data_IF_077063153238
#
_entry.id   IF_077063153238
#
_cell.length_a   1.000
_cell.length_b   1.000
_cell.length_c   1.000
_cell.angle_alpha   90.00
_cell.angle_beta   90.00
_cell.angle_gamma   90.00
#
_symmetry.space_group_name_H-M   'P 1'
#
loop_
_entity.id
_entity.type
_entity.pdbx_description
1 polymer ?
#
# COMPACT_ATOMS: atom_id res chain seq x y z
N UNK A 1 -33.03 -30.21 -30.93
CA UNK A 1 -32.89 -30.06 -29.14
C UNK A 1 -30.81 -30.81 -29.56
N UNK A 2 -30.26 -29.36 -29.02
CA UNK A 2 -28.82 -30.15 -28.85
C UNK A 2 -28.52 -30.43 -26.98
N UNK A 3 -28.35 -31.93 -27.56
CA UNK A 3 -27.45 -32.44 -26.26
C UNK A 3 -26.31 -31.65 -25.60
N UNK A 4 -26.01 -30.52 -24.86
CA UNK A 4 -25.02 -30.19 -24.15
C UNK A 4 -24.54 -31.08 -23.14
N UNK A 5 -23.43 -31.83 -23.95
CA UNK A 5 -22.63 -32.75 -22.77
C UNK A 5 -22.28 -32.54 -21.88
N UNK A 6 -22.54 -33.21 -20.60
CA UNK A 6 -22.04 -32.79 -19.29
C UNK A 6 -20.83 -33.04 -19.32
N UNK A 7 -19.98 -32.43 -19.11
CA UNK A 7 -18.35 -32.57 -18.58
C UNK A 7 -16.83 -31.28 -18.78
N UNK A 8 -17.48 -30.01 -19.07
CA UNK A 8 -16.51 -29.09 -19.48
C UNK A 8 -16.48 -28.62 -17.57
N UNK A 9 -15.94 -29.44 -16.39
CA UNK A 9 -15.67 -28.61 -14.98
C UNK A 9 -14.90 -28.09 -15.15
N UNK A 10 -14.39 -26.81 -14.60
CA UNK A 10 -13.61 -25.62 -14.45
C UNK A 10 -12.14 -26.87 -13.46
N UNK A 11 -11.22 -26.94 -13.84
CA UNK A 11 -10.11 -27.04 -13.19
C UNK A 11 -9.83 -26.31 -11.64
N UNK A 12 -9.37 -26.77 -10.89
CA UNK A 12 -9.34 -26.29 -9.32
C UNK A 12 -8.86 -24.84 -9.44
N UNK A 13 -7.76 -24.61 -10.57
CA UNK A 13 -7.45 -23.35 -10.39
C UNK A 13 -8.10 -22.47 -11.49
N UNK A 14 -8.72 -22.30 -12.41
CA UNK A 14 -9.88 -21.77 -13.00
C UNK A 14 -11.48 -21.81 -12.27
N UNK A 15 -11.49 -22.46 -11.71
CA UNK A 15 -13.06 -22.52 -10.50
C UNK A 15 -12.23 -20.94 -9.71
N UNK A 16 -11.46 -20.92 -8.78
CA UNK A 16 -10.59 -20.39 -7.99
C UNK A 16 -10.61 -18.97 -8.60
N UNK A 17 -10.06 -18.87 -9.78
CA UNK A 17 -10.19 -17.56 -11.06
C UNK A 17 -11.54 -16.98 -10.83
N UNK A 18 -12.21 -17.83 -11.05
CA UNK A 18 -13.71 -17.18 -10.91
C UNK A 18 -14.30 -16.93 -10.31
N UNK A 19 -14.64 -17.56 -9.07
CA UNK A 19 -14.41 -17.20 -8.21
C UNK A 19 -14.11 -15.68 -6.75
N UNK A 20 -12.60 -15.72 -7.37
CA UNK A 20 -12.16 -14.65 -7.20
C UNK A 20 -12.37 -13.58 -7.92
N UNK A 21 -12.81 -13.53 -9.27
CA UNK A 21 -13.23 -12.61 -10.15
C UNK A 21 -14.92 -12.40 -9.55
N UNK A 22 -15.87 -12.71 -9.50
CA UNK A 22 -17.36 -12.40 -8.95
C UNK A 22 -16.79 -12.04 -7.45
N UNK A 23 -15.94 -12.59 -6.48
CA UNK A 23 -15.70 -12.10 -4.71
C UNK A 23 -15.16 -10.13 -5.25
N UNK A 24 -14.26 -10.18 -6.22
CA UNK A 24 -13.91 -8.79 -6.50
C UNK A 24 -14.22 -7.77 -7.52
N UNK A 25 -14.66 -8.63 -8.51
CA UNK A 25 -15.44 -7.64 -9.69
C UNK A 25 -16.75 -7.30 -9.43
N UNK A 26 -17.22 -5.81 -8.99
CA UNK A 26 -18.31 -5.37 -8.75
C UNK A 26 -19.08 -5.42 -9.90
N UNK A 27 -19.14 -5.01 -11.26
CA UNK A 27 -19.79 -4.76 -12.61
C UNK A 27 -20.08 -6.49 -13.25
N UNK A 28 -19.09 -7.08 -13.09
CA UNK A 28 -19.32 -8.69 -13.41
C UNK A 28 -20.62 -9.01 -12.13
N UNK A 29 -20.59 -8.57 -11.10
CA UNK A 29 -21.83 -9.27 -10.46
C UNK A 29 -23.45 -8.82 -10.73
N UNK A 30 -22.89 -7.30 -11.17
CA UNK A 30 -23.77 -6.30 -11.26
C UNK A 30 -24.89 -7.26 -13.04
N UNK A 31 -23.58 -7.56 -13.41
CA UNK A 31 -24.12 -8.32 -15.11
C UNK A 31 -24.26 -9.65 -15.05
N UNK A 32 -23.61 -10.44 -13.78
CA UNK A 32 -24.57 -11.27 -14.00
C UNK A 32 -26.29 -10.95 -13.32
N UNK A 33 -26.53 -10.25 -12.38
CA UNK A 33 -27.54 -10.44 -11.49
C UNK A 33 -28.78 -9.45 -12.57
N UNK A 34 -28.41 -9.06 -13.85
CA UNK A 34 -29.04 -8.02 -14.59
C UNK A 34 -29.11 -8.73 -16.34
N UNK A 35 -28.52 -9.71 -16.35
CA UNK A 35 -28.07 -10.07 -17.50
C UNK A 35 -28.30 -11.92 -17.87
N UNK A 36 -27.78 -12.65 -16.68
CA UNK A 36 -27.73 -14.20 -16.20
C UNK A 36 -26.66 -14.84 -16.75
N UNK A 37 -26.38 -16.09 -16.16
CA UNK A 37 -25.61 -16.50 -16.39
C UNK A 37 -24.99 -16.65 -17.67
N UNK A 38 -25.51 -17.25 -18.93
CA UNK A 38 -25.46 -17.27 -20.48
C UNK A 38 -24.75 -16.48 -20.80
N UNK A 39 -24.70 -14.55 -20.12
CA UNK A 39 -24.54 -13.08 -21.26
C UNK A 39 -22.46 -12.99 -20.34
N UNK A 40 -22.69 -13.95 -19.05
CA UNK A 40 -21.24 -13.50 -18.77
C UNK A 40 -20.26 -14.71 -18.72
N UNK A 41 -20.73 -15.61 -18.56
CA UNK A 41 -19.50 -17.17 -18.86
C UNK A 41 -18.63 -16.82 -20.32
N UNK A 42 -17.51 -17.05 -19.83
CA UNK A 42 -16.39 -16.76 -20.82
C UNK A 42 -16.51 -18.33 -21.68
N UNK A 43 -17.01 -19.59 -21.21
CA UNK A 43 -17.14 -20.76 -21.78
C UNK A 43 -18.16 -21.70 -20.93
N UNK A 44 -18.71 -23.08 -21.78
CA UNK A 44 -19.78 -24.06 -20.69
C UNK A 44 -19.30 -24.13 -19.53
N UNK A 45 -18.03 -24.37 -19.37
CA UNK A 45 -17.79 -24.75 -17.59
C UNK A 45 -17.99 -23.40 -16.65
N UNK A 46 -17.36 -22.10 -16.77
CA UNK A 46 -18.14 -21.12 -16.20
C UNK A 46 -19.64 -20.81 -16.38
N UNK A 47 -20.05 -21.44 -17.61
CA UNK A 47 -21.76 -20.87 -17.65
C UNK A 47 -22.59 -21.75 -16.65
N UNK A 48 -22.00 -23.54 -16.65
CA UNK A 48 -22.38 -24.29 -15.40
C UNK A 48 -22.12 -23.91 -13.70
N UNK A 49 -21.23 -23.27 -13.37
CA UNK A 49 -20.83 -22.95 -12.07
C UNK A 49 -21.34 -21.52 -11.76
N UNK A 50 -21.55 -20.74 -13.13
CA UNK A 50 -22.20 -19.30 -12.30
C UNK A 50 -23.98 -19.53 -12.47
N UNK A 51 -24.67 -20.37 -13.28
CA UNK A 51 -26.07 -20.78 -13.19
C UNK A 51 -26.26 -21.37 -11.55
N UNK A 52 -25.35 -21.97 -10.79
CA UNK A 52 -25.33 -22.44 -9.52
C UNK A 52 -25.14 -21.39 -8.30
N UNK A 53 -25.13 -20.29 -8.55
CA UNK A 53 -24.17 -19.31 -7.92
C UNK A 53 -25.60 -18.69 -7.35
N UNK A 54 -25.54 -18.99 -5.70
CA UNK A 54 -26.48 -17.99 -4.94
C UNK A 54 -25.92 -16.51 -5.38
N UNK A 55 -26.60 -15.27 -5.68
CA UNK A 55 -26.06 -13.77 -5.75
C UNK A 55 -26.58 -13.31 -4.42
N UNK A 56 -27.21 -13.31 -3.51
CA UNK A 56 -27.53 -12.66 -2.23
C UNK A 56 -26.01 -13.51 -1.23
N UNK A 57 -26.27 -14.33 -1.48
CA UNK A 57 -24.87 -15.35 -0.96
C UNK A 57 -23.71 -14.49 -1.22
N UNK A 58 -23.28 -14.51 -2.30
CA UNK A 58 -21.85 -13.95 -3.20
C UNK A 58 -22.13 -12.14 -2.60
N UNK A 59 -23.21 -11.53 -2.83
CA UNK A 59 -22.80 -10.50 -2.81
C UNK A 59 -22.53 -10.30 -1.20
N UNK A 60 -23.23 -11.13 -0.13
CA UNK A 60 -22.60 -11.03 1.15
C UNK A 60 -21.43 -11.31 1.47
N UNK A 61 -20.86 -12.40 0.95
CA UNK A 61 -19.41 -12.89 0.96
C UNK A 61 -18.45 -12.06 0.40
N UNK A 62 -18.51 -11.50 -0.80
CA UNK A 62 -18.38 -10.37 -1.39
C UNK A 62 -17.91 -9.19 -0.66
N UNK A 63 -19.03 -8.41 -0.15
CA UNK A 63 -18.80 -7.39 0.69
C UNK A 63 -18.01 -7.81 2.34
N UNK A 64 -18.35 -9.24 3.09
CA UNK A 64 -17.62 -9.23 3.47
C UNK A 64 -15.99 -9.61 3.72
N UNK A 65 -15.55 -9.82 2.63
CA UNK A 65 -14.49 -10.10 2.37
C UNK A 65 -13.51 -9.11 1.53
N UNK A 66 -14.11 -7.95 0.86
CA UNK A 66 -13.86 -6.62 0.94
C UNK A 66 -13.52 -5.49 2.17
N UNK A 67 -14.97 -6.00 3.10
CA UNK A 67 -14.44 -5.59 4.40
C UNK A 67 -13.05 -5.66 5.52
N UNK A 68 -12.86 -6.94 5.06
CA UNK A 68 -11.54 -7.69 5.48
C UNK A 68 -10.44 -7.42 5.34
N UNK A 69 -10.54 -6.99 3.72
CA UNK A 69 -8.92 -6.61 2.76
C UNK A 69 -8.97 -5.08 3.58
N UNK A 70 -10.32 -4.17 3.50
CA UNK A 70 -9.98 -2.93 3.55
C UNK A 70 -9.53 -2.79 5.57
N UNK A 71 -9.63 -3.76 6.15
CA UNK A 71 -8.90 -4.27 7.65
C UNK A 71 -8.49 -5.35 7.89
N UNK A 72 -7.21 -5.15 7.76
CA UNK A 72 -6.27 -6.28 7.72
C UNK A 72 -5.39 -6.26 9.10
N UNK A 73 -6.18 -6.94 10.29
CA UNK A 73 -6.00 -7.27 11.55
C UNK A 73 -5.90 -5.58 12.62
N UNK A 74 -5.07 -5.98 13.62
CA UNK A 74 -5.15 -5.03 15.03
C UNK A 74 -4.81 -3.50 14.37
N UNK A 75 -4.10 -3.34 13.12
CA UNK A 75 -3.25 -1.70 13.33
C UNK A 75 -4.14 -0.48 12.42
N UNK A 76 -5.26 -0.93 11.84
CA UNK A 76 -6.40 0.34 11.37
C UNK A 76 -6.59 -0.58 9.75
N UNK A 77 -7.56 0.01 8.89
CA UNK A 77 -7.65 0.14 7.94
C UNK A 77 -6.57 0.53 7.04
N UNK A 78 -7.13 0.31 5.56
CA UNK A 78 -6.37 0.89 4.47
C UNK A 78 -6.84 2.54 4.70
N UNK A 79 -7.89 2.84 4.93
CA UNK A 79 -8.32 4.20 5.26
C UNK A 79 -7.69 4.72 6.30
N UNK A 80 -6.83 3.95 7.20
CA UNK A 80 -6.55 4.86 8.93
C UNK A 80 -4.97 5.11 8.12
N UNK A 81 -4.59 4.08 7.47
CA UNK A 81 -3.05 4.08 6.73
C UNK A 81 -2.98 5.10 5.99
N UNK A 82 -4.00 5.17 4.88
CA UNK A 82 -3.91 6.54 3.79
C UNK A 82 -4.74 7.77 3.73
N UNK A 83 -4.95 8.50 4.52
CA UNK A 83 -6.00 9.17 4.79
C UNK A 83 -5.74 10.21 4.04
N UNK A 84 -4.92 10.83 4.03
CA UNK A 84 -4.46 12.06 2.87
C UNK A 84 -4.57 11.69 1.35
N UNK A 85 -3.91 10.76 1.25
CA UNK A 85 -4.08 9.76 -0.18
C UNK A 85 -5.76 9.77 -0.63
N UNK A 86 -6.12 9.35 0.12
CA UNK A 86 -7.91 8.77 0.02
C UNK A 86 -8.34 10.22 0.06
N UNK A 87 -8.20 11.27 0.96
CA UNK A 87 -8.85 12.46 0.74
C UNK A 87 -8.64 13.39 -0.72
N UNK A 88 -7.16 13.36 -0.92
CA UNK A 88 -6.74 14.00 -2.34
C UNK A 88 -7.65 13.12 -3.38
N UNK A 89 -7.70 12.04 -3.29
CA UNK A 89 -8.95 11.28 -4.50
C UNK A 89 -10.31 11.63 -4.49
N UNK A 90 -10.68 11.73 -3.32
CA UNK A 90 -11.96 11.84 -3.02
C UNK A 90 -12.56 13.13 -3.45
N UNK A 91 -11.55 14.18 -3.29
CA UNK A 91 -11.58 15.98 -3.69
C UNK A 91 -11.69 15.67 -5.07
N UNK A 92 -11.13 14.63 -5.28
CA UNK A 92 -11.01 14.58 -7.27
C UNK A 92 -11.95 13.98 -7.82
N UNK A 93 -13.05 13.40 -7.05
CA UNK A 93 -14.25 12.46 -7.21
C UNK A 93 -14.40 10.98 -7.35
N UNK A 94 -12.94 10.33 -6.44
CA UNK A 94 -13.08 8.66 -6.53
C UNK A 94 -13.44 8.30 -5.07
N UNK A 95 -14.38 7.40 -5.60
CA UNK A 95 -15.33 6.98 -4.37
C UNK A 95 -14.73 5.86 -3.92
N UNK A 96 -14.59 5.74 -2.54
CA UNK A 96 -13.90 4.48 -1.90
C UNK A 96 -14.46 3.18 -2.24
N UNK A 97 -15.69 3.02 -3.03
CA UNK A 97 -16.33 1.65 -3.59
C UNK A 97 -15.29 1.79 -5.11
N UNK A 98 -15.59 2.77 -5.94
CA UNK A 98 -14.31 2.35 -7.03
C UNK A 98 -13.30 2.50 -6.49
N UNK A 99 -12.03 2.89 -5.63
CA UNK A 99 -11.36 2.70 -5.32
C UNK A 99 -10.49 1.08 -4.75
N UNK A 100 -11.74 0.69 -4.12
CA UNK A 100 -12.05 -0.90 -3.32
C UNK A 100 -11.60 -1.80 -4.77
N UNK A 101 -12.89 -1.48 -5.59
CA UNK A 101 -13.11 -1.96 -6.97
C UNK A 101 -12.07 -2.30 -7.96
N UNK A 102 -11.28 -0.72 -8.10
CA UNK A 102 -10.07 -1.09 -8.66
C UNK A 102 -9.13 -1.66 -8.41
N UNK A 103 -8.44 -1.77 -7.00
CA UNK A 103 -7.68 -2.41 -6.16
C UNK A 103 -7.57 -3.74 -6.31
N UNK A 104 -9.06 -4.62 -6.18
CA UNK A 104 -8.97 -5.58 -5.84
C UNK A 104 -9.05 -6.66 -7.43
N UNK A 105 -9.48 -5.31 -8.33
CA UNK A 105 -9.20 -5.99 -10.00
C UNK A 105 -7.67 -5.68 -10.31
N UNK A 106 -6.91 -5.26 -9.56
CA UNK A 106 -5.61 -4.31 -9.93
C UNK A 106 -4.40 -6.12 -9.69
N UNK A 107 -3.53 -5.62 -10.41
CA UNK A 107 -2.40 -7.06 -10.51
C UNK A 107 -1.67 -6.68 -9.23
N UNK A 108 -1.44 -6.12 -8.63
CA UNK A 108 -0.88 -5.66 -7.15
C UNK A 108 -1.50 -6.13 -6.02
N UNK A 109 -3.09 -6.49 -6.00
CA UNK A 109 -3.84 -7.25 -4.92
C UNK A 109 -3.22 -8.76 -5.20
N UNK A 110 -3.14 -9.17 -6.23
CA UNK A 110 -2.64 -10.38 -6.31
C UNK A 110 -1.23 -10.81 -5.78
N UNK A 111 -0.38 -9.80 -5.74
CA UNK A 111 0.69 -9.79 -4.58
C UNK A 111 0.99 -9.72 -3.58
N UNK A 112 -0.83 -9.40 -2.70
CA UNK A 112 -0.99 -9.33 -1.48
C UNK A 112 -1.10 -10.72 -0.82
N UNK A 113 -0.49 -11.34 0.59
CA UNK A 113 -0.55 -12.37 0.77
C UNK A 113 -0.36 -12.27 2.21
N UNK A 114 -2.19 -12.35 2.73
CA UNK A 114 -2.76 -13.02 3.93
C UNK A 114 -2.21 -14.01 4.86
N UNK A 115 -2.08 -15.28 3.81
CA UNK A 115 -2.28 -16.82 3.87
C UNK A 115 -0.45 -16.93 4.48
N UNK A 116 -0.66 -17.41 6.17
CA UNK A 116 0.67 -18.34 6.38
C UNK A 116 0.71 -19.53 5.35
N UNK A 117 1.73 -20.38 5.18
CA UNK A 117 2.37 -21.25 4.42
C UNK A 117 2.53 -20.95 2.92
N UNK A 118 2.33 -19.76 2.37
CA UNK A 118 3.10 -19.68 1.09
C UNK A 118 3.95 -18.86 0.54
N UNK A 119 4.78 -18.31 -0.27
CA UNK A 119 5.76 -18.21 -0.60
C UNK A 119 5.71 -16.54 -0.45
N UNK A 120 6.54 -15.85 0.66
CA UNK A 120 6.25 -14.12 1.46
C UNK A 120 6.00 -13.59 -0.06
N UNK A 121 4.81 -12.38 0.50
CA UNK A 121 4.17 -11.85 -0.63
C UNK A 121 4.10 -9.99 0.25
N UNK A 122 3.73 -9.47 -0.71
CA UNK A 122 3.57 -7.70 -0.17
C UNK A 122 2.70 -7.79 0.95
N UNK A 123 2.83 -6.48 1.64
CA UNK A 123 1.81 -6.38 2.80
C UNK A 123 0.68 -5.47 2.15
N UNK A 124 -0.15 -5.37 2.82
CA UNK A 124 -2.41 -5.31 2.19
C UNK A 124 -1.35 -3.41 1.90
N UNK A 125 -0.58 -2.59 2.47
CA UNK A 125 -0.11 -1.11 2.35
C UNK A 125 0.56 -1.06 1.65
N UNK A 126 1.99 -1.76 1.36
CA UNK A 126 2.85 -1.82 0.34
C UNK A 126 1.59 -2.51 -1.23
N UNK A 127 0.75 -3.60 -1.38
CA UNK A 127 0.11 -3.76 -2.42
C UNK A 127 -0.68 -2.36 -2.98
N UNK A 128 -1.75 -2.13 -1.52
CA UNK A 128 -2.19 -0.51 -1.79
C UNK A 128 -1.75 0.54 -2.56
N UNK A 129 -0.56 0.91 -2.07
CA UNK A 129 0.50 2.03 -2.35
C UNK A 129 0.88 1.70 -3.75
N UNK A 130 1.18 0.32 -4.35
CA UNK A 130 1.78 0.26 -5.45
C UNK A 130 0.50 0.38 -6.57
N UNK A 131 -0.72 0.18 -6.24
CA UNK A 131 -2.16 0.41 -7.25
C UNK A 131 -2.37 1.92 -6.89
N UNK A 132 -2.10 2.67 -6.25
CA UNK A 132 -2.27 3.86 -6.42
C UNK A 132 -1.42 4.75 -6.87
N UNK A 133 0.01 4.42 -7.06
CA UNK A 133 0.86 4.92 -7.96
C UNK A 133 0.96 4.69 -9.41
N UNK A 134 0.82 3.51 -9.91
CA UNK A 134 0.34 3.32 -11.43
C UNK A 134 -0.46 4.12 -11.92
N UNK A 135 -1.39 5.17 -11.13
CA UNK A 135 -2.14 6.25 -11.98
C UNK A 135 -1.87 7.31 -11.22
N UNK A 136 -0.74 7.40 -10.48
CA UNK A 136 -0.22 8.82 -9.80
C UNK A 136 0.69 9.50 -10.74
N UNK A 137 0.19 10.35 -11.19
CA UNK A 137 1.29 11.21 -11.98
C UNK A 137 2.50 11.88 -10.72
N UNK A 138 3.39 12.39 -11.58
CA UNK A 138 4.15 13.09 -10.66
C UNK A 138 3.40 14.50 -10.02
N UNK A 139 3.61 14.78 -8.66
CA UNK A 139 2.79 15.53 -8.19
C UNK A 139 2.31 15.20 -6.62
N UNK A 140 1.36 15.80 -5.71
CA UNK A 140 1.22 15.75 -4.35
C UNK A 140 0.31 14.20 -3.51
N UNK A 141 -0.10 13.55 -4.84
CA UNK A 141 -0.82 12.59 -4.63
C UNK A 141 0.43 11.29 -4.43
N UNK A 142 1.31 10.95 -5.66
CA UNK A 142 2.53 10.39 -5.35
C UNK A 142 3.05 10.69 -4.00
N UNK A 143 3.77 11.80 -3.75
CA UNK A 143 4.46 12.45 -2.69
C UNK A 143 3.66 11.75 -1.39
N UNK A 144 2.33 11.68 -1.18
CA UNK A 144 1.53 11.61 -0.21
C UNK A 144 1.22 10.24 0.09
N UNK A 145 1.06 9.50 -1.17
CA UNK A 145 1.21 8.06 -0.61
C UNK A 145 2.00 7.32 -0.28
N UNK A 146 3.36 7.76 -1.01
CA UNK A 146 4.67 7.32 -0.59
C UNK A 146 5.27 7.67 0.63
N UNK A 147 4.75 8.94 1.30
CA UNK A 147 4.76 9.03 2.58
C UNK A 147 4.21 8.16 3.79
N UNK A 148 2.77 7.92 3.24
CA UNK A 148 2.28 7.50 4.01
C UNK A 148 2.73 5.59 3.64
N UNK A 149 3.10 5.11 2.99
CA UNK A 149 3.72 4.20 2.76
C UNK A 149 4.74 3.67 3.87
N UNK A 150 5.84 4.87 4.12
CA UNK A 150 6.81 5.11 4.40
C UNK A 150 6.54 4.54 5.92
N UNK A 151 5.50 5.35 6.37
CA UNK A 151 5.06 4.98 7.73
C UNK A 151 4.71 4.07 7.85
N UNK A 152 3.79 3.70 7.37
CA UNK A 152 3.34 2.34 7.26
C UNK A 152 4.58 1.13 7.79
N UNK A 153 4.68 1.04 6.53
CA UNK A 153 6.48 0.54 6.79
C UNK A 153 7.28 0.37 7.88
N UNK A 154 7.91 1.55 8.47
CA UNK A 154 8.65 1.61 9.53
C UNK A 154 7.76 1.46 10.67
N UNK A 155 6.67 1.43 11.08
CA UNK A 155 5.93 1.22 12.32
C UNK A 155 5.81 -0.35 11.70
N UNK A 156 5.80 -0.97 10.56
CA UNK A 156 5.30 -2.93 10.68
C UNK A 156 7.04 -3.34 11.39
N UNK A 157 8.14 -2.63 10.73
CA UNK A 157 9.00 -2.63 11.28
C UNK A 157 9.75 -2.68 12.56
N UNK A 158 8.94 -1.85 13.37
CA UNK A 158 9.13 -1.82 14.75
C UNK A 158 8.07 -2.36 15.54
N UNK A 159 7.14 -3.38 15.04
CA UNK A 159 6.54 -3.85 15.54
C UNK A 159 7.03 -5.42 15.64
N UNK A 160 7.11 -5.91 14.55
CA UNK A 160 7.10 -7.20 13.91
C UNK A 160 8.28 -7.51 13.61
N UNK A 161 9.19 -8.53 14.05
CA UNK A 161 10.10 -9.31 13.48
C UNK A 161 10.54 -10.64 14.41
N UNK A 162 10.25 -11.62 12.80
CA UNK A 162 10.43 -11.70 11.39
C UNK A 162 8.91 -11.15 11.33
N UNK A 163 9.38 -10.31 10.00
CA UNK A 163 8.02 -10.43 9.46
C UNK A 163 7.55 -11.01 8.51
N UNK A 164 5.74 -10.96 8.44
CA UNK A 164 5.47 -12.37 7.92
C UNK A 164 5.30 -11.75 6.23
N UNK A 165 6.01 -10.86 5.88
CA UNK A 165 5.70 -10.26 4.52
C UNK A 165 7.16 -9.96 3.91
N UNK A 166 7.21 -9.92 2.57
CA UNK A 166 8.47 -8.98 1.92
C UNK A 166 7.86 -7.29 2.05
N UNK A 167 8.92 -6.50 1.90
CA UNK A 167 9.25 -4.83 1.51
C UNK A 167 10.20 -5.14 0.41
N UNK A 168 9.26 -4.71 -0.39
CA UNK A 168 10.24 -4.40 -1.60
C UNK A 168 10.34 -2.69 -2.05
N UNK A 169 9.69 -1.75 -1.32
CA UNK A 169 9.97 0.05 -1.40
C UNK A 169 11.32 -0.32 -1.36
N UNK A 170 12.09 0.56 -2.08
CA UNK A 170 13.27 0.56 -2.78
C UNK A 170 13.86 1.82 -1.75
N UNK A 171 15.37 1.32 -1.61
CA UNK A 171 16.17 2.35 -0.44
C UNK A 171 15.70 2.57 0.22
N UNK A 172 15.17 1.50 1.11
CA UNK A 172 15.07 0.98 2.56
C UNK A 172 16.25 0.70 2.73
N UNK A 173 17.40 0.92 3.83
CA UNK A 173 18.39 0.60 4.21
C UNK A 173 18.49 -0.25 5.65
N UNK A 174 19.13 -1.11 5.67
CA UNK A 174 19.07 -1.95 7.42
C UNK A 174 20.33 -1.32 7.93
N UNK A 175 20.27 -0.73 9.21
CA UNK A 175 21.48 -0.13 10.10
C UNK A 175 21.41 -1.08 11.28
N UNK A 176 22.33 -0.91 11.82
CA UNK A 176 23.23 -1.25 13.32
C UNK A 176 21.48 -1.34 14.53
N UNK A 177 20.67 -0.16 14.14
CA UNK A 177 19.98 -0.17 14.81
C UNK A 177 18.65 -0.34 14.69
N UNK A 178 18.36 -0.56 13.51
CA UNK A 178 17.02 -1.08 12.95
C UNK A 178 17.64 -0.82 11.26
N UNK A 179 16.05 0.32 10.78
CA UNK A 179 15.90 0.61 9.31
C UNK A 179 15.95 1.99 9.00
N UNK A 180 16.45 2.51 7.97
CA UNK A 180 16.56 3.53 7.73
C UNK A 180 16.22 3.83 5.91
N UNK A 181 15.50 4.96 5.88
CA UNK A 181 15.54 5.42 4.29
C UNK A 181 15.04 7.26 4.05
N UNK A 182 15.76 7.85 3.10
CA UNK A 182 15.90 8.95 2.79
C UNK A 182 14.76 8.80 1.27
N UNK A 183 13.85 10.35 1.07
CA UNK A 183 12.95 10.30 0.21
C UNK A 183 13.63 11.80 -0.72
N UNK A 184 13.05 12.11 -1.75
CA UNK A 184 12.81 13.72 -1.96
C UNK A 184 11.55 13.99 -2.19
N UNK A 185 11.01 14.73 -1.50
CA UNK A 185 9.23 15.38 -1.77
C UNK A 185 9.07 16.36 -2.48
N UNK A 186 8.14 17.08 -3.08
CA UNK A 186 8.25 18.58 -2.99
C UNK A 186 7.58 19.37 -1.67
N UNK A 187 8.38 20.50 -1.82
CA UNK A 187 8.26 20.81 -0.09
C UNK A 187 7.02 21.48 -0.34
N UNK A 188 6.04 21.89 -0.89
CA UNK A 188 4.36 21.80 -1.39
C UNK A 188 3.81 20.87 -0.78
N UNK A 189 4.37 19.35 -0.81
CA UNK A 189 3.52 18.23 -0.13
C UNK A 189 3.93 18.17 0.97
N UNK A 190 5.10 18.68 1.53
CA UNK A 190 5.59 18.01 2.92
C UNK A 190 4.78 19.11 3.95
N UNK A 191 4.44 20.63 3.30
CA UNK A 191 3.95 21.50 3.98
C UNK A 191 2.63 21.37 3.88
N UNK A 192 1.77 20.12 3.45
CA UNK A 192 0.31 20.05 3.88
C UNK A 192 0.28 18.83 4.67
N UNK A 193 1.11 18.02 4.74
CA UNK A 193 1.37 16.76 5.71
C UNK A 193 0.91 16.77 7.16
N UNK A 194 1.24 18.37 8.06
CA UNK A 194 1.50 18.63 9.19
C UNK A 194 2.47 17.70 10.52
N UNK A 195 2.24 18.26 11.85
CA UNK A 195 2.31 17.35 12.35
C UNK A 195 1.41 16.66 13.15
N UNK A 196 1.29 15.11 13.32
CA UNK A 196 0.38 14.22 13.44
C UNK A 196 0.03 14.98 15.45
N UNK A 197 -1.20 14.69 15.83
CA UNK A 197 -1.12 14.41 17.17
C UNK A 197 -0.47 14.22 17.92
N UNK A 198 0.41 13.93 18.91
CA UNK A 198 1.50 12.74 19.09
C UNK A 198 2.90 13.19 19.14
N UNK A 199 3.17 13.72 18.45
CA UNK A 199 4.91 13.66 17.98
C UNK A 199 4.97 15.58 19.40
N UNK A 200 5.69 14.63 20.50
CA UNK A 200 6.43 15.73 20.98
C UNK A 200 7.63 16.41 19.69
N UNK A 201 7.30 17.54 19.71
CA UNK A 201 7.80 18.65 19.20
C UNK A 201 9.35 19.03 19.90
N UNK A 202 10.54 17.92 19.80
CA UNK A 202 11.73 17.97 19.54
C UNK A 202 12.23 19.64 19.24
N UNK A 203 13.27 20.63 20.33
CA UNK A 203 13.10 21.96 19.94
C UNK A 203 13.82 21.91 18.69
N UNK A 204 13.28 21.85 17.46
CA UNK A 204 14.10 22.31 16.38
C UNK A 204 12.80 22.52 15.36
N UNK A 205 10.99 22.73 15.91
CA UNK A 205 10.27 23.02 14.91
C UNK A 205 10.17 24.29 13.97
N UNK A 206 10.74 25.46 15.25
CA UNK A 206 10.98 26.41 14.28
C UNK A 206 12.02 26.93 13.20
N UNK A 207 12.92 25.70 13.00
CA UNK A 207 14.30 25.73 11.96
C UNK A 207 13.42 25.01 10.52
N UNK A 208 12.33 24.56 10.55
CA UNK A 208 12.87 23.44 9.76
C UNK A 208 11.29 24.48 8.70
N UNK A 209 11.00 25.34 9.11
CA UNK A 209 9.39 25.86 8.01
C UNK A 209 10.30 27.14 7.20
N UNK A 210 11.62 27.69 7.44
CA UNK A 210 12.37 27.99 6.49
C UNK A 210 13.38 27.83 6.05
N UNK A 211 13.44 26.73 5.96
CA UNK A 211 14.81 25.95 4.90
C UNK A 211 13.43 25.53 4.39
N UNK A 212 12.62 24.71 4.14
CA UNK A 212 11.33 24.76 3.52
C UNK A 212 10.89 25.66 2.52
N UNK A 213 10.67 26.96 3.21
CA UNK A 213 9.56 27.94 2.22
C UNK A 213 10.45 28.51 0.99
N UNK A 214 11.46 28.52 0.45
CA UNK A 214 12.36 28.58 -0.65
C UNK A 214 12.64 27.36 -1.44
N UNK A 215 12.51 26.23 -1.02
CA UNK A 215 12.86 24.81 -2.24
C UNK A 215 12.26 24.26 -2.64
N UNK A 216 11.89 24.18 -4.00
CA UNK A 216 11.38 23.04 -4.70
C UNK A 216 11.58 22.00 -4.24
N UNK A 217 12.12 21.31 -3.44
CA UNK A 217 12.21 20.29 -3.14
C UNK A 217 12.97 20.00 -1.95
N UNK A 218 12.70 18.91 -1.36
CA UNK A 218 13.13 18.82 0.37
C UNK A 218 13.76 17.02 0.29
N UNK A 219 14.65 17.26 1.36
CA UNK A 219 15.16 15.44 1.99
C UNK A 219 14.33 15.28 2.90
N UNK A 220 13.34 14.11 2.84
CA UNK A 220 13.00 13.60 4.41
C UNK A 220 13.03 12.14 4.40
N UNK A 221 13.80 11.81 5.95
CA UNK A 221 14.02 10.77 6.64
C UNK A 221 13.19 9.88 6.98
N UNK A 222 13.17 8.97 7.27
CA UNK A 222 12.66 7.87 7.78
C UNK A 222 13.89 7.00 8.38
N UNK A 223 13.46 6.79 9.87
CA UNK A 223 14.38 5.74 10.86
C UNK A 223 13.59 5.17 11.72
N UNK A 224 14.12 3.55 12.00
CA UNK A 224 13.08 2.85 12.53
C UNK A 224 13.87 2.41 13.75
N UNK A 225 13.46 2.15 14.80
CA UNK A 225 14.91 1.58 16.19
C UNK A 225 13.84 0.56 16.88
N UNK A 226 14.50 0.16 17.75
CA UNK A 226 13.63 -0.19 19.11
C UNK A 226 13.22 0.89 20.19
N UNK A 227 13.73 1.94 19.70
CA UNK A 227 12.62 3.23 20.33
C UNK A 227 11.69 4.08 19.57
N UNK A 228 11.27 3.25 18.86
CA UNK A 228 10.43 3.47 17.45
C UNK A 228 10.26 4.35 16.32
N UNK A 229 9.71 4.84 15.41
CA UNK A 229 9.35 5.44 14.44
C UNK A 229 9.97 7.05 14.42
N UNK A 230 11.06 7.56 13.62
CA UNK A 230 11.00 9.23 14.01
C UNK A 230 11.46 9.45 12.09
N UNK A 231 10.59 10.69 11.83
CA UNK A 231 10.41 10.87 9.97
C UNK A 231 10.52 12.28 10.43
N UNK A 232 10.96 12.69 9.21
CA UNK A 232 11.09 14.92 8.98
C UNK A 232 11.95 15.07 8.25
N UNK A 233 12.08 16.34 7.71
CA UNK A 233 12.73 16.89 6.83
C UNK A 233 14.44 17.02 7.40
N UNK A 234 15.23 16.64 6.76
CA UNK A 234 16.51 16.73 6.86
C UNK A 234 17.17 17.35 6.01
N UNK A 235 18.85 17.96 6.67
CA UNK A 235 19.61 18.51 6.04
C UNK A 235 20.66 17.39 5.04
N UNK A 236 21.09 18.69 4.15
CA UNK A 236 22.22 17.44 2.72
C UNK A 236 23.08 16.90 3.92
N UNK A 237 23.74 16.89 4.85
CA UNK A 237 24.58 16.49 6.01
C UNK A 237 24.12 15.20 6.10
N UNK A 238 22.61 14.95 6.71
CA UNK A 238 22.35 13.66 7.26
C UNK A 238 21.92 12.69 5.85
N UNK A 239 21.06 13.31 5.06
CA UNK A 239 20.90 12.31 3.51
C UNK A 239 21.94 11.99 2.97
N UNK A 240 23.27 12.57 3.02
CA UNK A 240 24.62 11.73 2.69
C UNK A 240 24.89 10.73 3.35
N UNK A 241 24.27 10.03 4.71
CA UNK A 241 24.73 8.51 4.86
C UNK A 241 24.11 7.60 4.17
N UNK A 242 23.46 8.00 3.28
CA UNK A 242 22.35 7.50 2.02
C UNK A 242 22.95 7.33 0.34
N UNK A 243 24.00 8.15 0.30
CA UNK A 243 24.73 8.15 -0.59
C UNK A 243 25.13 6.09 -1.36
N UNK A 244 25.04 6.06 -2.46
CA UNK A 244 24.93 4.66 -2.94
C UNK A 244 26.66 4.89 -2.81
N UNK A 245 27.42 5.35 -3.42
CA UNK A 245 28.66 4.88 -3.57
C UNK A 245 29.68 5.49 -2.01
N UNK A 246 30.83 5.03 -1.72
CA UNK A 246 31.30 4.73 -0.44
C UNK A 246 32.35 6.34 -0.98
N UNK A 247 31.67 7.58 0.13
CA UNK A 247 32.45 8.30 -0.06
C UNK A 247 32.69 8.88 1.60
N UNK A 248 33.97 9.56 1.68
CA UNK A 248 34.16 10.19 3.06
C UNK A 248 33.23 11.42 3.55
N UNK A 249 32.55 11.99 2.96
CA UNK A 249 31.17 12.75 3.58
C UNK A 249 29.89 11.86 3.93
N UNK A 250 29.52 10.66 3.49
CA UNK A 250 28.96 9.56 3.54
C UNK A 250 29.13 8.68 5.04
N UNK A 251 30.55 8.59 5.25
CA UNK A 251 31.15 7.69 6.90
C UNK A 251 31.41 8.43 7.26
N UNK A 252 31.14 9.60 7.33
CA UNK A 252 31.09 11.24 8.37
C UNK A 252 29.72 11.58 8.92
N UNK A 253 28.83 11.28 7.70
CA UNK A 253 27.55 11.57 8.06
C UNK A 253 26.80 10.33 8.92
N UNK A 254 27.38 8.74 8.49
CA UNK A 254 26.73 7.75 9.33
C UNK A 254 27.73 7.71 10.48
N UNK A 255 28.85 8.36 10.67
CA UNK A 255 29.25 8.53 12.45
C UNK A 255 28.79 9.15 13.04
N UNK A 256 27.93 10.14 12.42
CA UNK A 256 27.43 11.61 13.31
C UNK A 256 26.16 10.86 13.28
N UNK A 257 25.14 10.05 12.61
CA UNK A 257 23.79 9.42 13.06
C UNK A 257 24.17 8.35 13.90
N UNK A 258 25.01 7.54 13.88
CA UNK A 258 25.60 6.24 14.80
C UNK A 258 25.59 6.86 16.11
N UNK A 259 26.27 8.22 16.60
CA UNK A 259 26.44 9.15 17.61
C UNK A 259 24.97 9.15 18.27
N UNK A 260 23.64 9.03 17.61
CA UNK A 260 22.31 9.39 18.24
C UNK A 260 21.98 8.76 18.28
N UNK A 261 22.12 7.43 17.87
CA UNK A 261 21.49 5.88 17.72
C UNK A 261 20.45 5.82 16.62
N UNK A 262 20.64 6.48 15.59
CA UNK A 262 20.13 6.70 14.48
C UNK A 262 20.54 5.78 13.47
N UNK A 263 21.79 4.61 13.52
CA UNK A 263 22.72 4.26 12.56
C UNK A 263 23.65 3.09 12.83
#
# INVERSE_FOLDING_TARGET
>A
MSTVEPGASLDGERLTDLLLRLLLDADLRARLAEEGAEAVAADPGELECLDSVDLAELDTTARRLRSQVWRPGSGGSLATTFPRSLKLLQDAGATESCLLTGFLGSKHFSRFRLIPYTAPGLSAEEAFASYLLDDAGAGALRDTVTHELMIALFTALTCEQPLSFVIEAEGIVRTDRGHATVRTYAAASVATWGTTPGERAGAGATEVTDLAANAEAVEYAYFTTSAGLAHGVVSGRVAAAFEAEPTARRETARRALARRELW
#
